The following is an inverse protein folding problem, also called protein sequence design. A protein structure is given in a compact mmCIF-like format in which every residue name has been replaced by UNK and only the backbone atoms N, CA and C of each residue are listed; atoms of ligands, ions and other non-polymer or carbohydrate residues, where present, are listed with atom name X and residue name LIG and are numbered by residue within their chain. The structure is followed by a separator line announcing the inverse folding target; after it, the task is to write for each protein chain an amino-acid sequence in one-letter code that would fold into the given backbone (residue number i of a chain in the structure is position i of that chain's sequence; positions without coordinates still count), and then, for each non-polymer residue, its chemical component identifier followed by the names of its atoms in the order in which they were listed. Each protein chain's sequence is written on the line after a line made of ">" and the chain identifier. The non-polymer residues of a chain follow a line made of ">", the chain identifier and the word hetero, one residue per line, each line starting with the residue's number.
data_IF_379959557536
#
_entry.id   IF_379959557536
#
_cell.length_a   1.000
_cell.length_b   1.000
_cell.length_c   1.000
_cell.angle_alpha   90.00
_cell.angle_beta   90.00
_cell.angle_gamma   90.00
#
_symmetry.space_group_name_H-M   'P 1'
#
loop_
_entity.id
_entity.type
_entity.pdbx_description
1 polymer ?
#
# COMPACT_ATOMS: atom_id res chain seq x y z
N UNK A 1 -28.88 94.37 -8.34
CA UNK A 1 -28.22 93.89 -7.43
C UNK A 1 -27.22 93.96 -7.53
N UNK A 2 -26.24 94.56 -6.82
CA UNK A 2 -24.94 95.60 -6.12
C UNK A 2 -23.97 94.62 -7.25
N UNK A 3 -22.80 95.85 -8.01
CA UNK A 3 -21.67 95.23 -8.53
C UNK A 3 -20.78 94.53 -7.50
N UNK A 4 -20.88 94.77 -6.34
CA UNK A 4 -19.78 94.11 -4.81
C UNK A 4 -19.81 92.03 -5.12
N UNK A 5 -21.27 91.97 -5.40
CA UNK A 5 -21.16 90.49 -5.79
C UNK A 5 -20.91 89.86 -7.32
N UNK A 6 -20.90 90.87 -8.08
CA UNK A 6 -20.23 90.06 -9.33
C UNK A 6 -18.50 89.37 -9.47
N UNK A 7 -18.21 90.86 -8.75
CA UNK A 7 -16.85 90.74 -8.60
C UNK A 7 -15.81 89.11 -7.56
N UNK A 8 -16.75 89.12 -6.03
CA UNK A 8 -16.83 87.96 -5.62
C UNK A 8 -17.04 86.57 -6.40
N UNK A 9 -17.60 86.82 -7.43
CA UNK A 9 -17.97 85.39 -8.42
C UNK A 9 -17.09 85.02 -9.06
N UNK A 10 -16.18 86.19 -9.99
CA UNK A 10 -15.15 85.91 -10.66
C UNK A 10 -13.57 85.74 -9.77
N UNK A 11 -13.63 86.09 -9.03
CA UNK A 11 -12.46 86.04 -8.07
C UNK A 11 -12.51 84.03 -7.30
N UNK A 12 -13.62 83.99 -7.14
CA UNK A 12 -13.78 82.84 -6.26
C UNK A 12 -13.72 81.15 -7.59
N UNK A 13 -13.48 81.82 -8.71
CA UNK A 13 -13.05 80.40 -9.63
C UNK A 13 -11.95 79.87 -10.09
N UNK A 14 -11.02 80.89 -10.30
CA UNK A 14 -9.21 80.64 -10.16
C UNK A 14 -8.92 79.97 -8.81
N UNK A 15 -9.47 80.51 -7.78
CA UNK A 15 -8.83 79.38 -6.54
C UNK A 15 -9.46 78.22 -6.66
N UNK A 16 -11.23 78.31 -7.07
CA UNK A 16 -11.34 76.69 -6.58
C UNK A 16 -10.52 75.83 -8.21
N UNK A 17 -9.99 76.32 -8.99
CA UNK A 17 -9.23 75.75 -9.90
C UNK A 17 -7.72 75.50 -9.70
N UNK A 18 -7.64 76.47 -9.20
CA UNK A 18 -5.87 76.09 -8.52
C UNK A 18 -5.83 74.86 -7.04
N UNK A 19 -7.13 75.42 -6.38
CA UNK A 19 -7.49 74.13 -5.33
C UNK A 19 -7.18 72.88 -5.97
N UNK A 20 -7.92 72.72 -6.89
CA UNK A 20 -8.67 71.61 -7.63
C UNK A 20 -7.17 70.65 -8.34
N UNK A 21 -6.58 72.04 -8.92
CA UNK A 21 -5.30 71.54 -10.00
C UNK A 21 -3.93 70.74 -8.40
N UNK A 22 -4.08 71.77 -7.57
CA UNK A 22 -3.41 71.00 -6.25
C UNK A 22 -3.37 69.74 -6.05
N UNK A 23 -4.88 69.61 -5.69
CA UNK A 23 -5.71 68.64 -5.47
C UNK A 23 -4.80 67.00 -5.86
N UNK A 24 -4.92 67.32 -7.65
CA UNK A 24 -4.94 66.66 -9.06
C UNK A 24 -3.49 66.29 -8.37
N UNK A 25 -2.83 67.44 -8.25
CA UNK A 25 -1.22 67.45 -8.10
C UNK A 25 -1.01 66.50 -7.18
N UNK A 26 -1.49 66.60 -5.81
CA UNK A 26 -1.20 66.09 -4.28
C UNK A 26 -1.62 64.42 -4.63
N UNK A 27 -2.21 64.11 -5.76
CA UNK A 27 -2.56 62.48 -5.71
C UNK A 27 -1.88 61.65 -6.70
N UNK A 28 -0.38 62.57 -7.73
CA UNK A 28 0.43 61.88 -8.15
C UNK A 28 1.23 61.10 -7.32
N UNK A 29 1.66 59.94 -6.73
CA UNK A 29 2.77 59.34 -6.48
C UNK A 29 2.47 58.96 -5.15
N UNK A 30 1.83 58.31 -4.60
CA UNK A 30 1.48 57.05 -3.85
C UNK A 30 2.95 55.84 -4.53
N UNK A 31 4.33 55.97 -4.44
CA UNK A 31 4.74 54.64 -5.05
C UNK A 31 4.07 53.62 -3.94
N UNK A 32 3.22 52.51 -4.88
CA UNK A 32 3.01 51.34 -3.55
C UNK A 32 4.10 50.74 -3.68
N UNK A 33 4.91 51.29 -3.01
CA UNK A 33 6.51 50.33 -2.44
C UNK A 33 5.57 49.00 -1.97
N UNK A 34 5.42 48.30 -2.36
CA UNK A 34 5.12 46.81 -1.79
C UNK A 34 6.08 46.11 -0.76
N UNK A 35 5.59 45.87 0.37
CA UNK A 35 6.28 45.73 1.69
C UNK A 35 6.54 44.13 1.80
N UNK A 36 8.10 43.50 1.23
CA UNK A 36 8.12 42.33 1.34
C UNK A 36 9.18 41.36 2.15
N UNK A 37 8.59 40.38 2.83
CA UNK A 37 9.69 39.42 3.48
C UNK A 37 10.89 38.98 2.57
N UNK A 38 12.20 39.04 2.71
CA UNK A 38 13.14 37.89 1.70
C UNK A 38 13.58 36.67 3.02
N UNK A 39 14.29 36.03 2.53
CA UNK A 39 15.28 35.17 2.51
C UNK A 39 16.46 35.12 2.04
N UNK A 40 17.67 34.44 2.47
CA UNK A 40 19.08 34.25 1.92
C UNK A 40 18.53 32.41 0.90
N UNK A 41 19.05 32.48 -0.68
CA UNK A 41 18.94 31.49 -0.87
C UNK A 41 20.06 30.62 -0.73
N UNK A 42 20.52 30.13 0.42
CA UNK A 42 20.90 29.15 1.08
C UNK A 42 21.16 27.34 0.67
N UNK A 43 22.67 27.03 0.25
CA UNK A 43 22.64 25.59 0.52
C UNK A 43 22.45 24.65 1.63
N UNK A 44 21.40 23.49 1.92
CA UNK A 44 20.81 23.19 2.55
C UNK A 44 20.52 21.34 2.45
N UNK A 45 20.69 20.53 3.57
CA UNK A 45 19.56 19.69 3.53
C UNK A 45 18.02 19.81 2.52
N UNK A 46 17.80 18.69 1.86
CA UNK A 46 17.02 19.09 1.30
C UNK A 46 16.13 17.52 1.55
N UNK A 47 15.32 16.68 2.33
CA UNK A 47 14.99 15.63 2.23
C UNK A 47 12.98 15.74 1.63
N UNK A 48 13.07 14.87 0.77
CA UNK A 48 11.78 14.80 0.24
C UNK A 48 11.29 13.51 0.57
N UNK A 49 9.79 13.71 1.10
CA UNK A 49 9.06 12.74 1.94
C UNK A 49 7.83 12.36 1.27
N UNK A 50 7.51 10.88 0.74
CA UNK A 50 5.88 11.19 0.79
C UNK A 50 5.11 10.41 1.93
N UNK A 51 4.14 11.36 2.57
CA UNK A 51 3.78 10.50 3.64
C UNK A 51 2.31 9.87 3.27
N UNK A 52 2.12 8.80 4.07
CA UNK A 52 1.14 7.32 3.54
C UNK A 52 0.72 7.50 5.49
N UNK A 53 -1.12 6.69 4.92
CA UNK A 53 -1.56 6.72 5.59
C UNK A 53 -1.79 4.93 5.68
N UNK A 54 -1.98 4.30 7.09
CA UNK A 54 -2.24 2.87 7.01
C UNK A 54 -2.66 2.09 8.39
N UNK A 55 -2.05 0.70 8.57
CA UNK A 55 -2.62 0.04 9.56
C UNK A 55 -1.07 -0.71 9.67
N UNK A 56 -1.04 -0.76 11.28
CA UNK A 56 -0.24 -1.81 11.93
C UNK A 56 -0.42 -3.39 11.44
N UNK A 57 0.31 -4.07 10.94
CA UNK A 57 -0.11 -5.47 10.60
C UNK A 57 0.81 -6.14 11.18
N UNK A 58 1.16 -7.68 11.61
CA UNK A 58 2.16 -8.68 11.89
C UNK A 58 2.66 -8.95 10.54
N UNK A 59 3.82 -9.33 9.92
CA UNK A 59 4.91 -9.95 8.94
C UNK A 59 4.38 -10.94 8.65
N UNK A 60 3.81 -11.76 9.98
CA UNK A 60 3.08 -13.32 9.75
C UNK A 60 1.84 -13.32 10.45
N UNK A 61 0.82 -13.19 9.43
CA UNK A 61 -0.94 -13.93 10.27
C UNK A 61 -1.01 -14.91 9.36
N UNK A 62 -2.04 -16.09 10.39
CA UNK A 62 -2.82 -17.28 9.59
C UNK A 62 -4.05 -17.49 10.31
N UNK A 63 -5.17 -17.82 9.39
CA UNK A 63 -6.32 -17.63 9.76
C UNK A 63 -6.43 -18.73 10.11
N UNK A 64 -6.49 -19.50 11.08
CA UNK A 64 -7.18 -21.35 11.27
C UNK A 64 -8.15 -21.12 11.11
N UNK A 65 -8.63 -22.14 10.09
CA UNK A 65 -9.83 -22.37 9.98
C UNK A 65 -10.31 -24.20 10.18
N UNK A 66 -11.64 -24.40 10.02
CA UNK A 66 -11.46 -26.02 9.89
C UNK A 66 -11.99 -26.92 8.96
N UNK A 67 -10.57 -27.95 8.80
CA UNK A 67 -11.51 -28.61 7.33
C UNK A 67 -12.46 -29.40 7.26
N UNK A 68 -13.08 -29.68 8.36
CA UNK A 68 -14.47 -30.51 8.52
C UNK A 68 -15.44 -30.29 9.59
N UNK A 69 -16.74 -29.87 9.16
CA UNK A 69 -17.44 -29.61 9.43
C UNK A 69 -17.86 -30.15 10.74
N UNK A 70 -18.11 -29.26 12.38
CA UNK A 70 -18.38 -29.66 13.13
C UNK A 70 -18.44 -29.00 14.55
N UNK A 71 -19.33 -29.40 15.99
CA UNK A 71 -19.57 -28.60 16.80
C UNK A 71 -18.01 -27.79 17.60
N UNK A 72 -17.54 -27.15 17.90
CA UNK A 72 -16.09 -26.94 18.98
C UNK A 72 -16.86 -27.33 20.46
N UNK A 73 -15.90 -28.24 20.88
CA UNK A 73 -16.32 -28.95 22.08
C UNK A 73 -14.89 -28.64 23.01
N UNK A 74 -14.00 -28.42 22.88
CA UNK A 74 -13.05 -27.57 23.46
C UNK A 74 -12.37 -26.71 22.57
N UNK A 75 -12.02 -26.02 23.79
CA UNK A 75 -10.94 -24.66 23.51
C UNK A 75 -10.26 -24.48 24.43
N UNK A 76 -8.83 -24.62 23.92
CA UNK A 76 -7.47 -24.65 24.74
C UNK A 76 -6.83 -23.30 24.76
N UNK A 77 -6.99 -22.12 24.24
CA UNK A 77 -6.45 -20.76 24.19
C UNK A 77 -7.22 -20.07 24.02
N UNK A 78 -7.11 -18.92 24.61
CA UNK A 78 -7.80 -17.46 25.01
C UNK A 78 -6.82 -16.22 23.92
N UNK A 79 -7.65 -15.26 23.46
CA UNK A 79 -7.02 -14.42 22.73
C UNK A 79 -6.01 -13.25 23.75
N UNK A 80 -4.80 -13.32 23.32
CA UNK A 80 -3.18 -12.85 23.77
C UNK A 80 -2.77 -14.00 24.37
N UNK A 81 -3.06 -15.35 23.94
CA UNK A 81 -1.72 -16.61 25.04
C UNK A 81 -1.40 -16.55 23.49
N UNK A 82 -0.05 -16.89 23.94
CA UNK A 82 1.34 -17.23 23.47
C UNK A 82 1.17 -18.69 23.01
N UNK A 83 1.23 -19.32 21.80
CA UNK A 83 1.38 -20.70 21.22
C UNK A 83 2.83 -20.99 20.72
N UNK A 84 3.01 -22.92 20.35
CA UNK A 84 4.12 -23.05 20.17
C UNK A 84 3.71 -23.85 18.56
N UNK A 85 4.72 -24.10 18.22
CA UNK A 85 4.24 -24.55 16.89
C UNK A 85 3.42 -25.96 17.21
N UNK A 86 2.57 -26.39 16.94
CA UNK A 86 2.34 -28.17 17.09
C UNK A 86 1.51 -28.12 18.49
N UNK A 87 1.63 -27.21 19.16
CA UNK A 87 0.28 -26.42 20.09
C UNK A 87 -1.23 -27.08 19.77
N UNK A 88 -1.70 -27.61 20.79
CA UNK A 88 -2.92 -27.97 20.54
C UNK A 88 -3.79 -26.79 20.90
N UNK A 89 -4.58 -26.50 20.27
CA UNK A 89 -5.25 -24.89 19.58
C UNK A 89 -7.18 -25.60 20.34
N UNK A 90 -7.60 -26.56 19.63
CA UNK A 90 -9.39 -26.49 19.98
C UNK A 90 -9.40 -28.04 18.98
N UNK A 91 -10.90 -28.60 19.91
CA UNK A 91 -11.13 -29.97 19.78
C UNK A 91 -12.80 -29.54 18.65
N UNK A 92 -12.71 -30.27 17.76
CA UNK A 92 -14.38 -30.37 17.30
C UNK A 92 -14.72 -31.35 17.68
N UNK A 93 -16.19 -31.69 17.76
CA UNK A 93 -16.66 -32.91 17.63
C UNK A 93 -16.45 -34.21 16.86
N UNK A 94 -16.17 -35.20 17.61
CA UNK A 94 -15.40 -36.12 17.06
C UNK A 94 -16.22 -37.36 16.65
N UNK A 95 -17.15 -37.34 17.56
CA UNK A 95 -18.48 -38.76 17.83
C UNK A 95 -18.50 -39.11 16.34
N UNK A 96 -18.87 -38.60 15.55
CA UNK A 96 -19.34 -38.53 14.03
C UNK A 96 -18.38 -39.45 13.47
N UNK A 97 -17.34 -38.80 13.51
CA UNK A 97 -16.01 -39.06 12.51
C UNK A 97 -15.17 -40.18 13.02
N UNK A 98 -15.64 -40.80 14.70
CA UNK A 98 -15.15 -41.98 15.00
C UNK A 98 -15.71 -43.06 14.37
N UNK A 99 -17.52 -42.99 14.55
CA UNK A 99 -18.14 -43.85 14.14
C UNK A 99 -17.96 -43.99 12.73
N UNK A 100 -17.66 -43.00 11.48
CA UNK A 100 -16.78 -43.49 10.21
C UNK A 100 -15.94 -44.33 10.00
N UNK A 101 -14.99 -43.94 11.06
CA UNK A 101 -13.60 -45.21 11.32
C UNK A 101 -13.71 -45.97 11.83
N UNK A 102 -14.81 -46.72 12.41
CA UNK A 102 -15.19 -47.91 13.02
C UNK A 102 -15.86 -48.33 11.83
N UNK A 103 -16.74 -47.63 11.40
CA UNK A 103 -17.42 -48.57 9.85
C UNK A 103 -16.73 -49.24 8.83
N UNK A 104 -15.77 -48.03 8.13
CA UNK A 104 -14.61 -48.43 7.16
C UNK A 104 -13.96 -49.56 8.04
N UNK A 105 -13.17 -49.30 8.96
CA UNK A 105 -12.41 -50.67 9.33
C UNK A 105 -13.72 -51.74 9.42
N UNK A 106 -14.97 -51.88 9.76
CA UNK A 106 -15.71 -53.11 9.58
C UNK A 106 -15.90 -53.37 8.42
N UNK A 107 -15.88 -52.69 7.58
CA UNK A 107 -15.81 -52.93 6.00
C UNK A 107 -14.50 -53.50 5.06
N UNK A 108 -13.33 -52.89 6.10
CA UNK A 108 -12.03 -53.66 5.55
C UNK A 108 -11.62 -55.03 5.98
N UNK A 109 -11.88 -55.08 7.44
CA UNK A 109 -12.03 -56.30 7.99
C UNK A 109 -13.10 -57.49 7.11
N UNK A 110 -14.20 -57.00 6.77
CA UNK A 110 -15.05 -57.81 5.90
C UNK A 110 -14.06 -58.57 4.18
N UNK A 111 -13.87 -57.08 4.02
CA UNK A 111 -13.25 -57.70 2.81
C UNK A 111 -12.02 -58.18 3.06
N UNK A 112 -11.27 -58.24 3.74
CA UNK A 112 -10.08 -59.10 4.56
C UNK A 112 -10.20 -60.77 4.30
N UNK A 113 -11.67 -60.67 5.23
CA UNK A 113 -12.13 -62.46 5.09
C UNK A 113 -12.80 -62.81 3.87
N UNK A 114 -13.47 -61.93 3.03
CA UNK A 114 -13.70 -62.53 1.65
C UNK A 114 -12.22 -62.72 0.92
N UNK A 115 -11.60 -62.33 1.07
CA UNK A 115 -10.13 -62.38 0.10
C UNK A 115 -9.96 -63.26 0.43
N UNK A 116 -9.67 -64.20 1.86
CA UNK A 116 -8.82 -65.21 2.31
C UNK A 116 -9.41 -66.45 1.95
N UNK A 117 -10.81 -65.80 1.86
CA UNK A 117 -11.90 -67.11 1.22
C UNK A 117 -11.67 -67.56 0.24
N UNK A 118 -11.41 -66.60 -0.88
CA UNK A 118 -11.13 -66.40 -2.84
C UNK A 118 -9.66 -67.09 -2.42
N UNK A 119 -8.51 -66.86 -1.70
CA UNK A 119 -7.07 -67.72 -2.10
C UNK A 119 -7.28 -68.93 -1.30
N UNK A 120 -7.93 -69.42 -0.10
CA UNK A 120 -8.08 -70.64 0.10
C UNK A 120 -8.81 -71.48 -0.92
N UNK A 121 -9.74 -70.87 -1.65
CA UNK A 121 -10.21 -71.75 -3.25
C UNK A 121 -9.40 -71.54 -4.26
N UNK A 122 -8.68 -70.82 -4.43
CA UNK A 122 -6.91 -70.71 -5.33
C UNK A 122 -6.00 -71.59 -5.10
N UNK A 123 -5.75 -71.80 -3.44
CA UNK A 123 -4.77 -72.79 -3.46
C UNK A 123 -5.20 -74.36 -3.03
N UNK A 124 -6.82 -74.35 -3.10
CA UNK A 124 -7.29 -75.47 -3.71
C UNK A 124 -7.31 -75.99 -5.12
N UNK A 125 -7.76 -74.82 -5.79
CA UNK A 125 -7.60 -75.44 -6.80
C UNK A 125 -6.04 -75.56 -7.78
N UNK A 126 -5.13 -74.94 -7.21
CA UNK A 126 -3.94 -75.40 -7.68
C UNK A 126 -3.41 -76.82 -7.29
N UNK A 127 -3.91 -77.33 -6.35
CA UNK A 127 -3.63 -78.35 -5.59
C UNK A 127 -4.23 -79.59 -6.70
N UNK A 128 -5.10 -78.85 -6.88
CA UNK A 128 -6.07 -80.01 -7.80
C UNK A 128 -5.30 -80.25 -9.28
N UNK A 129 -4.83 -79.12 -9.76
CA UNK A 129 -4.12 -78.71 -11.18
C UNK A 129 -3.04 -79.73 -10.93
N UNK A 130 -1.95 -79.54 -9.87
CA UNK A 130 -1.01 -80.61 -9.40
C UNK A 130 -1.40 -81.72 -9.56
N UNK A 131 -2.17 -82.57 -9.35
CA UNK A 131 -2.64 -83.79 -9.02
C UNK A 131 -3.92 -83.94 -10.43
N UNK A 132 -4.19 -83.77 -11.29
CA UNK A 132 -4.35 -83.81 -12.51
C UNK A 132 -2.97 -83.67 -13.18
N UNK A 133 -2.72 -82.94 -13.05
CA UNK A 133 -0.98 -82.67 -14.31
C UNK A 133 -0.17 -84.51 -14.23
N UNK A 134 0.15 -84.81 -12.77
CA UNK A 134 0.86 -85.91 -12.62
C UNK A 134 -0.08 -87.23 -12.73
N UNK A 135 -1.81 -87.27 -13.11
CA UNK A 135 -2.27 -88.19 -13.71
C UNK A 135 -2.23 -87.90 -14.88
N UNK A 136 -2.36 -86.64 -15.47
CA UNK A 136 -2.32 -87.24 -17.07
C UNK A 136 -0.94 -87.30 -17.49
N UNK A 137 0.09 -87.17 -16.68
CA UNK A 137 1.68 -87.74 -17.23
C UNK A 137 1.84 -88.57 -17.22
N UNK A 138 1.06 -89.61 -16.38
CA UNK A 138 0.75 -91.31 -16.26
C UNK A 138 -0.14 -91.98 -16.63
N UNK A 139 -1.03 -90.59 -18.14
CA UNK A 139 -1.65 -91.46 -18.67
C UNK A 139 -2.96 -92.12 -18.05
N UNK A 140 -3.34 -91.35 -16.86
CA UNK A 140 -4.42 -91.66 -16.33
C UNK A 140 -5.69 -90.62 -16.66
N UNK A 141 -5.50 -89.78 -17.22
CA UNK A 141 -6.29 -88.28 -17.53
C UNK A 141 -6.35 -88.13 -18.84
N UNK A 142 -7.55 -87.41 -19.21
CA UNK A 142 -7.25 -86.77 -20.37
C UNK A 142 -6.82 -85.20 -20.53
N UNK A 143 -6.40 -84.95 -21.67
CA UNK A 143 -5.92 -83.26 -21.78
C UNK A 143 -7.08 -82.11 -21.91
N UNK A 144 -8.20 -82.62 -22.28
CA UNK A 144 -9.76 -82.18 -21.34
C UNK A 144 -10.08 -81.50 -20.05
N UNK A 145 -9.50 -82.77 -19.51
CA UNK A 145 -9.64 -82.09 -17.91
C UNK A 145 -8.28 -81.63 -17.49
N UNK A 146 -7.26 -81.74 -18.00
CA UNK A 146 -5.83 -80.58 -17.90
C UNK A 146 -6.50 -79.35 -17.87
N UNK A 147 -7.22 -79.12 -19.18
CA UNK A 147 -7.41 -77.81 -19.49
C UNK A 147 -8.50 -77.31 -18.66
N UNK A 148 -9.60 -78.70 -18.36
CA UNK A 148 -10.50 -77.43 -17.56
C UNK A 148 -9.78 -76.76 -16.16
N UNK A 149 -9.10 -77.63 -15.47
CA UNK A 149 -8.41 -77.67 -14.36
C UNK A 149 -7.63 -76.31 -14.08
N UNK A 150 -6.79 -76.46 -15.29
CA UNK A 150 -5.65 -75.21 -16.22
C UNK A 150 -6.91 -73.90 -16.28
N UNK A 151 -7.76 -73.94 -16.43
CA UNK A 151 -9.08 -72.46 -16.39
C UNK A 151 -9.41 -72.52 -15.56
N UNK A 152 -9.75 -73.14 -14.65
CA UNK A 152 -10.15 -73.07 -12.76
C UNK A 152 -9.44 -72.67 -12.15
N UNK A 153 -8.04 -72.46 -12.14
CA UNK A 153 -7.08 -71.89 -11.37
C UNK A 153 -7.31 -70.38 -11.97
N UNK A 154 -7.06 -69.83 -13.51
CA UNK A 154 -7.09 -69.20 -13.97
C UNK A 154 -8.15 -67.87 -13.66
N UNK A 155 -9.18 -68.36 -13.21
CA UNK A 155 -10.61 -68.02 -13.23
C UNK A 155 -10.69 -67.32 -11.13
N UNK A 156 -10.07 -68.78 -10.10
CA UNK A 156 -10.19 -68.53 -9.35
C UNK A 156 -8.63 -67.03 -8.99
N UNK A 157 -7.97 -67.49 -9.65
CA UNK A 157 -6.76 -66.43 -9.76
C UNK A 157 -7.08 -64.71 -9.59
N UNK A 158 -8.59 -64.73 -11.34
CA UNK A 158 -8.74 -63.53 -11.48
C UNK A 158 -9.83 -63.36 -10.40
N UNK A 159 -10.37 -64.07 -9.61
CA UNK A 159 -11.65 -63.70 -8.65
C UNK A 159 -10.44 -63.11 -7.81
N UNK A 160 -9.19 -64.08 -7.44
CA UNK A 160 -8.64 -63.22 -5.91
C UNK A 160 -8.02 -61.82 -6.48
N UNK A 161 -7.49 -61.27 -7.49
CA UNK A 161 -7.38 -60.30 -8.00
C UNK A 161 -8.42 -58.98 -7.71
N UNK A 162 -9.63 -59.71 -8.19
CA UNK A 162 -10.96 -58.85 -7.74
C UNK A 162 -11.27 -58.54 -6.37
N UNK A 163 -10.77 -59.78 -5.43
CA UNK A 163 -11.24 -59.68 -3.89
C UNK A 163 -9.93 -58.56 -3.39
N UNK A 164 -8.78 -58.69 -3.82
CA UNK A 164 -7.37 -58.02 -3.79
C UNK A 164 -7.86 -55.99 -3.96
N UNK A 165 -8.91 -56.19 -5.01
CA UNK A 165 -8.64 -54.51 -5.18
C UNK A 165 -9.96 -53.82 -4.60
N UNK A 166 -10.83 -54.84 -3.51
CA UNK A 166 -11.92 -54.15 -3.04
C UNK A 166 -11.30 -54.33 -2.18
N UNK A 167 -10.51 -55.23 -0.87
CA UNK A 167 -10.04 -54.48 0.44
C UNK A 167 -9.15 -53.18 -0.24
N UNK A 168 -8.09 -53.09 -1.84
CA UNK A 168 -7.75 -51.76 -1.18
C UNK A 168 -8.52 -51.06 -1.50
N UNK A 169 -9.55 -50.84 -2.23
CA UNK A 169 -10.69 -49.79 -1.97
C UNK A 169 -11.44 -49.60 -0.81
N UNK A 170 -11.42 -50.77 0.41
CA UNK A 170 -11.92 -49.92 1.71
C UNK A 170 -11.00 -49.99 1.92
N UNK A 171 -9.46 -49.98 2.18
CA UNK A 171 -8.47 -49.59 2.97
C UNK A 171 -8.43 -48.18 2.48
N UNK A 172 -8.16 -47.91 1.19
CA UNK A 172 -8.29 -46.42 1.03
C UNK A 172 -9.77 -45.63 1.41
N UNK A 173 -10.88 -45.98 1.91
CA UNK A 173 -11.85 -45.73 2.78
C UNK A 173 -12.21 -45.40 3.94
N UNK A 174 -11.01 -45.97 4.89
CA UNK A 174 -10.36 -46.21 6.04
C UNK A 174 -9.69 -45.42 6.08
N UNK A 175 -8.83 -45.07 5.31
CA UNK A 175 -7.83 -44.18 5.25
C UNK A 175 -8.35 -42.51 5.38
N UNK A 176 -9.43 -42.27 4.41
CA UNK A 176 -10.27 -41.19 3.89
C UNK A 176 -10.66 -40.85 5.13
N UNK A 177 -11.74 -41.81 6.10
CA UNK A 177 -12.31 -41.60 7.51
C UNK A 177 -11.09 -41.05 8.41
N UNK A 178 -9.91 -41.83 8.65
CA UNK A 178 -8.81 -41.54 9.85
C UNK A 178 -8.25 -40.21 9.12
N UNK A 179 -8.08 -39.26 8.16
CA UNK A 179 -7.91 -38.10 7.55
C UNK A 179 -8.81 -37.09 8.04
N UNK A 180 -10.17 -37.30 8.20
CA UNK A 180 -11.13 -36.99 8.55
C UNK A 180 -11.51 -36.19 10.26
N UNK A 181 -11.35 -37.90 10.50
CA UNK A 181 -11.11 -37.38 12.37
C UNK A 181 -9.72 -36.89 12.46
N UNK A 182 -8.64 -37.44 11.58
CA UNK A 182 -7.30 -36.14 12.61
C UNK A 182 -7.61 -34.54 12.05
N UNK A 183 -8.32 -34.32 11.50
CA UNK A 183 -8.92 -32.88 10.99
C UNK A 183 -10.15 -32.25 12.11
N UNK A 184 -10.78 -33.34 12.79
CA UNK A 184 -11.02 -32.65 14.03
C UNK A 184 -10.50 -32.18 15.41
N UNK A 185 -9.20 -32.65 15.43
CA UNK A 185 -8.23 -31.92 15.87
C UNK A 185 -7.41 -30.68 15.20
N UNK A 186 -7.34 -29.43 16.32
CA UNK A 186 -6.40 -28.37 15.30
C UNK A 186 -5.34 -27.54 16.04
N UNK A 187 -3.85 -28.11 15.64
CA UNK A 187 -3.37 -27.56 16.02
C UNK A 187 -2.47 -26.42 15.53
N UNK A 188 -1.91 -25.61 16.17
CA UNK A 188 -0.94 -24.40 15.83
C UNK A 188 -0.01 -24.68 14.55
N UNK A 189 0.13 -24.54 13.99
CA UNK A 189 0.63 -24.31 12.39
C UNK A 189 2.25 -23.74 12.63
N UNK A 190 2.33 -22.41 13.15
CA UNK A 190 2.95 -21.54 13.71
C UNK A 190 3.02 -21.41 15.02
N UNK A 191 4.24 -20.74 15.62
CA UNK A 191 4.58 -20.24 16.58
C UNK A 191 4.25 -18.63 16.81
N UNK A 192 3.41 -18.32 17.71
CA UNK A 192 2.63 -16.64 17.65
C UNK A 192 1.72 -16.62 19.10
N UNK A 193 1.03 -15.75 18.70
CA UNK A 193 0.07 -14.80 19.78
C UNK A 193 -1.08 -15.39 19.25
N UNK A 194 -2.57 -15.52 19.87
CA UNK A 194 -3.42 -15.69 19.26
C UNK A 194 -4.02 -14.02 18.83
N UNK A 195 -3.95 -13.50 17.93
CA UNK A 195 -4.31 -12.44 17.85
C UNK A 195 -6.13 -11.88 17.79
N UNK A 196 -7.32 -13.22 17.73
CA UNK A 196 -8.15 -12.91 17.50
C UNK A 196 -8.60 -14.06 17.47
N UNK A 197 -9.98 -14.50 18.62
CA UNK A 197 -11.05 -15.38 18.86
C UNK A 197 -12.13 -15.44 17.82
N UNK A 198 -12.48 -15.63 16.93
CA UNK A 198 -13.95 -15.39 15.92
C UNK A 198 -15.42 -16.33 16.61
N UNK A 199 -14.80 -17.19 16.90
CA UNK A 199 -15.22 -18.76 18.07
C UNK A 199 -15.52 -18.79 18.86
N UNK A 200 -16.80 -19.40 19.77
CA UNK A 200 -16.65 -20.08 21.16
C UNK A 200 -16.81 -21.56 21.00
N UNK A 201 -16.51 -21.96 22.71
CA UNK A 201 -16.94 -23.09 22.39
C UNK A 201 -18.60 -23.41 22.80
N UNK A 202 -18.89 -24.35 21.57
CA UNK A 202 -20.27 -24.72 21.42
C UNK A 202 -20.80 -24.18 20.35
N UNK A 203 -20.13 -23.19 19.58
CA UNK A 203 -20.59 -22.79 17.90
C UNK A 203 -20.16 -24.17 17.31
N UNK A 204 -20.54 -23.60 16.01
CA UNK A 204 -20.39 -24.53 14.42
C UNK A 204 -19.03 -23.67 14.09
N UNK A 205 -18.41 -24.92 13.45
CA UNK A 205 -17.28 -24.55 12.91
C UNK A 205 -16.96 -24.87 11.46
N UNK A 206 -17.89 -24.16 10.08
CA UNK A 206 -17.54 -24.74 9.04
C UNK A 206 -16.95 -25.74 7.88
N UNK A 207 -16.79 -26.71 7.38
CA UNK A 207 -15.61 -27.04 6.43
C UNK A 207 -15.28 -26.12 5.41
N UNK A 208 -14.08 -25.72 4.98
CA UNK A 208 -13.55 -25.02 4.32
C UNK A 208 -14.33 -25.17 2.74
N UNK A 209 -15.15 -25.83 2.18
CA UNK A 209 -15.56 -26.11 0.74
C UNK A 209 -15.88 -24.84 0.08
N UNK A 210 -16.75 -23.98 0.81
CA UNK A 210 -17.69 -22.88 0.09
C UNK A 210 -16.66 -21.31 0.97
N UNK A 211 -16.71 -21.47 1.85
CA UNK A 211 -16.46 -20.18 2.43
C UNK A 211 -15.58 -20.35 3.73
N UNK A 212 -14.51 -19.75 3.40
CA UNK A 212 -13.69 -19.71 4.79
C UNK A 212 -13.91 -19.44 6.10
N UNK A 213 -14.17 -20.28 7.14
CA UNK A 213 -14.95 -19.79 8.41
C UNK A 213 -14.05 -19.66 9.35
N UNK A 214 -13.17 -18.64 9.56
CA UNK A 214 -12.07 -18.26 10.79
C UNK A 214 -12.49 -18.35 11.63
N UNK A 215 -12.34 -19.37 12.97
CA UNK A 215 -12.17 -19.83 14.18
C UNK A 215 -11.22 -18.65 15.01
N UNK A 216 -10.05 -18.69 14.34
CA UNK A 216 -9.20 -17.63 15.31
C UNK A 216 -7.90 -17.43 14.39
N UNK A 217 -6.81 -16.14 14.58
CA UNK A 217 -6.12 -16.04 14.08
C UNK A 217 -4.94 -15.77 14.85
N UNK A 218 -3.94 -16.47 14.44
CA UNK A 218 -2.61 -16.51 14.71
C UNK A 218 -1.62 -15.44 14.23
N UNK A 219 -0.95 -15.03 15.03
CA UNK A 219 0.22 -13.68 14.00
C UNK A 219 1.49 -13.71 15.07
N UNK A 220 2.50 -13.89 14.33
CA UNK A 220 3.72 -13.65 14.96
C UNK A 220 3.75 -11.85 15.67
N UNK A 221 3.66 -11.73 16.96
CA UNK A 221 4.00 -10.30 17.05
C UNK A 221 5.36 -9.48 16.78
N UNK A 222 6.72 -10.73 17.39
CA UNK A 222 7.96 -10.44 17.22
C UNK A 222 8.07 -9.35 15.81
N UNK A 223 7.85 -9.46 14.57
CA UNK A 223 7.52 -8.84 13.43
C UNK A 223 6.65 -8.24 12.94
N UNK A 224 6.11 -6.63 12.75
CA UNK A 224 5.53 -5.90 12.79
C UNK A 224 5.88 -5.34 11.50
N UNK A 225 4.90 -4.68 10.31
CA UNK A 225 4.75 -3.86 9.15
C UNK A 225 4.13 -3.03 9.52
N UNK A 226 3.96 -2.12 8.57
CA UNK A 226 2.85 -1.04 8.39
C UNK A 226 2.62 -1.14 7.02
N UNK A 227 1.06 -1.52 6.68
CA UNK A 227 0.70 -1.62 5.41
C UNK A 227 -0.08 0.21 5.32
N UNK A 228 0.56 0.95 4.22
CA UNK A 228 0.32 1.71 3.96
C UNK A 228 -0.39 2.02 2.45
N UNK A 229 -1.19 2.67 2.49
CA UNK A 229 -1.89 3.45 1.51
C UNK A 229 -1.13 4.72 1.02
N UNK A 230 -0.34 4.39 -0.38
CA UNK A 230 0.71 5.53 -1.15
C UNK A 230 -0.47 6.09 -2.58
N UNK A 231 -0.70 7.26 -2.79
CA UNK A 231 -1.30 7.93 -3.69
C UNK A 231 -0.56 7.60 -4.99
N UNK A 232 -1.06 7.27 -6.16
CA UNK A 232 -0.90 7.15 -7.58
C UNK A 232 0.40 8.11 -8.08
N UNK A 233 0.33 9.30 -7.31
CA UNK A 233 1.16 10.27 -8.23
C UNK A 233 2.48 10.16 -7.20
N UNK A 234 2.61 9.28 -5.71
CA UNK A 234 3.89 9.70 -5.04
C UNK A 234 4.05 8.02 -5.38
N UNK A 235 3.43 6.77 -5.83
CA UNK A 235 4.18 5.75 -5.94
C UNK A 235 5.48 5.61 -6.32
N UNK A 236 5.64 6.86 -7.43
CA UNK A 236 6.59 6.51 -8.53
C UNK A 236 7.50 7.03 -8.13
N UNK A 237 7.82 8.07 -7.06
CA UNK A 237 8.69 8.37 -6.28
C UNK A 237 9.40 7.24 -5.15
N UNK A 238 8.71 6.05 -4.47
CA UNK A 238 8.84 5.32 -4.12
C UNK A 238 10.17 4.37 -4.42
N UNK A 239 11.09 3.92 -3.84
CA UNK A 239 11.94 2.93 -4.28
C UNK A 239 12.21 1.26 -3.08
N UNK A 240 12.08 0.27 -3.38
CA UNK A 240 12.38 -0.65 -1.93
C UNK A 240 13.95 -0.37 -1.34
N UNK A 241 13.77 -0.69 0.10
CA UNK A 241 14.54 0.04 0.73
C UNK A 241 14.94 1.68 0.87
N UNK A 242 13.72 2.25 1.07
CA UNK A 242 13.65 3.78 1.32
C UNK A 242 13.31 3.64 2.99
N UNK A 243 13.95 4.37 3.67
CA UNK A 243 13.99 4.47 4.96
C UNK A 243 12.53 5.40 5.08
N UNK A 244 11.84 4.86 6.13
CA UNK A 244 10.50 5.90 6.62
C UNK A 244 10.71 5.88 8.01
N UNK A 245 9.88 7.06 9.00
CA UNK A 245 9.49 7.25 10.02
C UNK A 245 7.97 7.20 10.08
N UNK A 246 7.81 5.59 11.31
CA UNK A 246 6.27 5.45 11.58
C UNK A 246 5.64 6.31 12.90
N UNK A 247 4.49 6.94 12.69
CA UNK A 247 4.02 7.41 13.99
C UNK A 247 2.04 6.59 13.75
N UNK A 248 2.23 6.40 15.43
CA UNK A 248 0.86 5.57 15.64
C UNK A 248 0.45 6.04 16.14
N UNK A 249 -0.68 6.36 16.19
CA UNK A 249 -2.13 7.40 16.85
C UNK A 249 -2.63 7.26 18.23
N UNK A 250 -2.29 5.30 18.65
CA UNK A 250 -2.23 5.69 19.79
C UNK A 250 -1.43 5.64 20.88
N UNK A 251 -0.20 6.01 20.21
CA UNK A 251 0.94 6.03 20.81
C UNK A 251 1.86 7.73 20.70
N UNK A 252 0.84 8.73 21.08
CA UNK A 252 1.78 10.24 20.52
C UNK A 252 3.14 9.93 21.46
N UNK A 253 3.93 10.92 20.30
CA UNK A 253 5.24 10.71 20.72
C UNK A 253 6.38 9.75 20.50
N UNK A 254 5.71 8.72 19.91
CA UNK A 254 6.54 7.07 19.70
C UNK A 254 6.60 7.26 18.20
N UNK A 255 7.95 7.16 17.89
CA UNK A 255 8.11 7.11 16.73
C UNK A 255 9.22 5.68 16.32
N UNK A 256 8.74 4.91 15.43
CA UNK A 256 9.44 4.14 15.28
C UNK A 256 10.33 4.08 13.61
N UNK A 257 11.43 3.38 13.42
CA UNK A 257 12.04 3.58 12.53
C UNK A 257 11.51 2.51 11.65
N UNK A 258 11.49 2.53 9.82
CA UNK A 258 11.41 1.08 8.93
C UNK A 258 11.80 1.41 7.78
N UNK A 259 12.10 0.44 7.30
CA UNK A 259 12.10 0.48 5.84
C UNK A 259 11.12 -0.20 4.65
N UNK A 260 11.08 0.14 3.44
CA UNK A 260 10.20 -0.26 2.57
C UNK A 260 10.80 -1.37 2.04
N UNK A 261 9.83 -2.73 2.56
CA UNK A 261 9.74 -3.89 1.91
C UNK A 261 9.13 -4.34 0.97
N UNK A 262 8.19 -4.00 0.23
CA UNK A 262 7.46 -3.93 -0.67
C UNK A 262 6.50 -3.08 -1.00
N UNK A 263 6.34 -2.92 -2.34
CA UNK A 263 5.18 -2.26 -2.91
C UNK A 263 4.44 -2.82 -4.11
N UNK A 264 2.93 -2.89 -4.10
CA UNK A 264 1.84 -3.24 -4.60
C UNK A 264 2.02 -2.90 -6.15
N UNK A 265 2.39 -4.02 -7.38
CA UNK A 265 2.18 -3.77 -8.84
C UNK A 265 0.96 -3.11 -8.94
N UNK A 266 0.12 -3.46 -8.12
CA UNK A 266 -1.46 -2.86 -8.51
C UNK A 266 -2.52 -2.08 -7.48
N UNK A 267 -3.28 -1.02 -8.49
CA UNK A 267 -3.91 -0.27 -7.49
C UNK A 267 -4.76 -0.72 -7.00
N UNK A 268 -4.93 -0.16 -5.86
CA UNK A 268 -6.55 -0.27 -5.20
C UNK A 268 -7.44 0.84 -5.47
N UNK A 269 -8.87 0.77 -5.81
CA UNK A 269 -9.64 1.34 -5.92
C UNK A 269 -10.52 1.89 -4.29
N UNK A 270 -10.40 3.01 -4.09
CA UNK A 270 -10.70 3.20 -3.00
C UNK A 270 -11.92 4.54 -3.09
N UNK A 271 -13.34 3.95 -2.81
CA UNK A 271 -14.57 4.63 -3.12
C UNK A 271 -15.25 4.40 -4.28
N UNK A 272 -14.95 3.08 -4.77
CA UNK A 272 -15.53 2.65 -6.11
C UNK A 272 -16.96 3.19 -5.76
N UNK A 273 -17.35 3.75 -6.95
CA UNK A 273 -18.82 4.23 -7.36
C UNK A 273 -18.97 5.65 -6.69
N UNK A 274 -18.35 6.22 -5.70
CA UNK A 274 -18.38 7.77 -5.82
C UNK A 274 -17.86 8.57 -5.77
N UNK A 275 -17.62 9.80 -5.80
CA UNK A 275 -17.62 11.06 -6.51
C UNK A 275 -15.63 10.79 -6.04
N UNK A 276 -15.45 10.82 -4.76
CA UNK A 276 -14.40 10.66 -4.41
C UNK A 276 -13.22 9.37 -4.78
N UNK A 277 -13.60 8.82 -5.46
CA UNK A 277 -12.37 7.42 -6.03
C UNK A 277 -11.20 7.98 -6.15
N UNK A 278 -10.21 7.30 -5.20
CA UNK A 278 -9.02 7.51 -5.23
C UNK A 278 -8.55 6.13 -5.34
N UNK A 279 -6.80 6.30 -6.85
CA UNK A 279 -6.01 5.38 -7.01
C UNK A 279 -5.08 5.42 -6.04
N UNK A 280 -4.83 3.96 -4.82
CA UNK A 280 -3.93 4.22 -3.84
C UNK A 280 -3.10 2.78 -4.72
N UNK A 281 -2.11 2.92 -3.44
CA UNK A 281 -0.47 1.58 -4.01
C UNK A 281 -0.98 1.03 -1.96
N UNK A 282 -0.68 -0.37 -2.10
CA UNK A 282 -0.31 -0.87 -0.75
C UNK A 282 1.17 -0.80 -0.89
N UNK A 283 1.59 -0.46 0.36
CA UNK A 283 3.03 -0.10 0.59
C UNK A 283 3.38 -0.91 1.89
N UNK A 284 3.96 -2.06 1.75
CA UNK A 284 4.61 -2.35 3.15
C UNK A 284 5.90 -1.77 3.81
N UNK A 285 5.83 -1.62 4.81
CA UNK A 285 7.11 -0.53 5.72
C UNK A 285 7.35 -1.75 6.62
N UNK A 286 8.28 -2.42 6.60
CA UNK A 286 8.63 -3.11 7.59
C UNK A 286 9.55 -2.33 9.38
N UNK A 287 8.74 -2.45 10.30
CA UNK A 287 9.27 -1.76 11.39
C UNK A 287 10.54 -2.31 11.99
N UNK A 288 11.61 -1.64 12.49
CA UNK A 288 13.05 -2.49 12.71
C UNK A 288 12.83 -3.30 14.13
N UNK A 289 12.39 -2.00 14.75
CA UNK A 289 11.91 -2.11 16.84
C UNK A 289 10.90 -2.28 16.94
N UNK A 290 9.87 -3.05 16.77
CA UNK A 290 8.64 -2.82 17.10
C UNK A 290 7.96 -2.69 18.51
N UNK A 291 8.77 -2.95 19.29
CA UNK A 291 8.50 -3.34 20.73
C UNK A 291 6.98 -4.24 21.11
N UNK A 292 7.31 -4.18 22.59
CA UNK A 292 5.57 -4.43 23.13
C UNK A 292 4.09 -3.71 22.85
N UNK A 293 4.30 -2.51 22.43
CA UNK A 293 3.20 -1.85 22.28
C UNK A 293 2.43 -1.78 21.36
N UNK A 294 2.74 -2.20 20.16
CA UNK A 294 2.61 -2.29 19.07
C UNK A 294 1.45 -3.11 18.93
N UNK A 295 0.13 -3.12 18.21
CA UNK A 295 -1.00 -3.84 18.37
C UNK A 295 -1.44 -3.81 16.68
N UNK A 296 -1.84 -5.16 16.13
CA UNK A 296 -2.23 -5.39 15.13
C UNK A 296 -3.49 -4.63 14.98
N UNK A 297 -3.74 -3.60 13.99
CA UNK A 297 -4.94 -3.11 13.41
C UNK A 297 -4.95 -1.30 13.93
N UNK A 298 -3.81 -0.96 15.06
CA UNK A 298 -3.68 0.23 15.06
C UNK A 298 -3.09 1.33 13.63
N UNK A 299 -4.30 2.03 13.88
CA UNK A 299 -4.14 3.32 12.99
C UNK A 299 -2.16 3.59 12.88
N UNK A 300 -1.61 3.74 11.80
CA UNK A 300 -0.72 4.71 11.39
C UNK A 300 -0.21 5.37 10.34
N UNK A 301 0.49 6.72 10.71
CA UNK A 301 1.01 7.29 9.18
C UNK A 301 3.00 6.84 9.29
N UNK A 302 3.19 6.77 7.68
CA UNK A 302 4.42 6.79 7.93
C UNK A 302 4.96 7.59 7.02
N UNK A 303 6.38 8.49 6.81
CA UNK A 303 6.73 9.52 6.43
C UNK A 303 7.89 8.43 5.72
N UNK A 304 7.68 8.26 4.36
CA UNK A 304 8.75 7.65 3.48
C UNK A 304 9.62 8.30 3.31
N UNK A 305 11.18 9.09 3.39
CA UNK A 305 11.93 9.63 2.92
C UNK A 305 12.70 9.00 1.37
N UNK A 306 11.84 9.39 0.12
CA UNK A 306 11.98 9.29 -0.94
C UNK A 306 13.89 10.07 -2.37
N UNK A 307 13.81 10.72 -1.12
CA UNK A 307 15.36 11.40 -1.97
C UNK A 307 15.70 12.37 -1.05
N UNK A 308 16.91 12.36 -1.01
CA UNK A 308 17.82 13.45 0.20
C UNK A 308 18.96 14.12 -0.65
N UNK A 309 18.79 15.22 -0.52
CA UNK A 309 19.74 16.28 -1.19
C UNK A 309 21.40 16.99 -0.16
N UNK A 310 22.26 16.35 0.09
CA UNK A 310 22.82 17.28 1.59
C UNK A 310 22.96 18.58 1.00
N UNK A 311 23.29 18.85 0.01
CA UNK A 311 23.59 19.89 -0.42
C UNK A 311 23.15 20.96 -1.68
N UNK A 312 21.67 21.45 -1.38
CA UNK A 312 20.55 22.13 -2.30
C UNK A 312 20.46 23.23 -2.36
N UNK A 313 20.54 24.11 -3.48
CA UNK A 313 20.24 25.71 -2.78
C UNK A 313 18.82 25.42 -3.22
N UNK A 314 17.88 25.87 -1.33
CA UNK A 314 16.87 25.79 -0.94
C UNK A 314 16.43 27.02 -0.56
N UNK A 315 14.94 27.32 -1.11
CA UNK A 315 13.96 28.33 -0.61
C UNK A 315 12.93 28.06 -0.16
N UNK A 316 12.63 28.73 0.81
CA UNK A 316 11.03 28.68 1.30
C UNK A 316 10.01 28.50 0.11
N UNK A 317 9.53 27.52 0.57
CA UNK A 317 8.38 26.98 -0.66
C UNK A 317 7.45 28.22 -1.48
N UNK A 318 7.08 29.04 -0.55
CA UNK A 318 6.36 30.06 -0.70
C UNK A 318 7.09 31.55 -1.71
N UNK A 319 8.44 31.34 -1.92
CA UNK A 319 9.09 31.55 -2.76
C UNK A 319 8.84 32.04 -4.41
N UNK A 320 8.69 30.27 -4.59
CA UNK A 320 7.76 30.30 -5.67
C UNK A 320 6.65 30.64 -6.21
N UNK A 321 6.63 31.45 -7.16
CA UNK A 321 5.43 31.62 -8.12
C UNK A 321 4.95 30.72 -9.60
N UNK A 322 4.00 30.60 -9.65
CA UNK A 322 3.68 29.74 -11.12
C UNK A 322 2.56 31.22 -11.81
N UNK A 323 2.93 31.88 -12.78
CA UNK A 323 2.81 33.27 -13.29
C UNK A 323 2.76 32.78 -14.78
N UNK A 324 2.31 33.22 -15.80
CA UNK A 324 1.77 33.90 -17.11
C UNK A 324 2.86 34.42 -17.28
N UNK A 325 3.42 34.67 -18.31
CA UNK A 325 4.12 35.52 -19.04
C UNK A 325 3.83 37.19 -18.71
N UNK A 326 1.97 37.39 -19.41
CA UNK A 326 1.90 38.41 -19.40
C UNK A 326 1.40 39.08 -17.82
N UNK A 327 1.22 38.41 -16.61
CA UNK A 327 1.10 38.59 -15.97
C UNK A 327 2.74 39.44 -15.12
N UNK A 328 4.11 38.84 -15.62
CA UNK A 328 5.24 39.72 -15.45
C UNK A 328 5.54 40.37 -15.84
N UNK A 329 4.45 41.01 -16.67
CA UNK A 329 4.76 42.39 -17.80
C UNK A 329 5.46 41.83 -19.08
N UNK A 330 6.10 41.31 -19.33
CA UNK A 330 7.07 40.63 -20.50
C UNK A 330 6.25 40.74 -21.27
N UNK A 331 5.68 41.66 -22.58
CA UNK A 331 5.35 41.64 -23.84
C UNK A 331 5.87 40.39 -24.52
N UNK A 332 5.02 39.31 -24.50
CA UNK A 332 5.10 37.91 -25.74
C UNK A 332 5.41 38.73 -27.09
N UNK A 333 6.72 38.53 -27.44
CA UNK A 333 6.80 39.10 -29.06
C UNK A 333 5.99 37.45 -29.21
N UNK A 334 4.88 37.52 -29.73
CA UNK A 334 4.63 36.67 -31.12
C UNK A 334 5.36 37.28 -32.20
N UNK A 335 6.30 36.06 -33.10
CA UNK A 335 7.05 36.23 -34.25
C UNK A 335 6.69 37.27 -35.58
N UNK A 336 7.03 38.42 -35.82
CA UNK A 336 6.97 39.14 -36.73
C UNK A 336 8.41 39.13 -37.29
N UNK A 337 8.76 39.41 -38.62
CA UNK A 337 9.55 39.69 -38.87
C UNK A 337 10.27 40.59 -39.50
N UNK A 338 11.08 41.58 -38.98
CA UNK A 338 11.85 42.89 -39.37
C UNK A 338 11.61 44.03 -39.11
N UNK A 339 12.73 44.24 -37.91
CA UNK A 339 12.96 45.86 -37.79
C UNK A 339 14.38 45.70 -37.02
N UNK A 340 15.02 46.13 -37.67
CA UNK A 340 16.69 46.25 -36.83
C UNK A 340 16.47 47.39 -36.67
N UNK A 341 17.18 48.18 -34.70
CA UNK A 341 17.44 49.49 -34.26
C UNK A 341 16.89 49.74 -33.04
N UNK A 342 18.31 49.65 -32.29
CA UNK A 342 17.68 49.86 -30.87
C UNK A 342 18.01 49.36 -29.52
N UNK A 343 19.68 49.36 -29.02
CA UNK A 343 19.75 49.00 -27.89
C UNK A 343 18.76 49.57 -26.53
N UNK A 344 18.27 48.68 -25.80
CA UNK A 344 18.48 49.27 -24.29
C UNK A 344 17.44 48.27 -23.38
N UNK A 345 18.47 47.34 -22.91
CA UNK A 345 17.27 46.20 -21.98
C UNK A 345 16.59 45.16 -22.48
N UNK A 346 16.79 44.15 -22.75
CA UNK A 346 15.95 42.73 -23.20
C UNK A 346 15.22 42.61 -22.28
N UNK A 347 14.26 42.40 -21.82
CA UNK A 347 13.55 41.79 -20.58
C UNK A 347 13.69 40.50 -20.84
N UNK A 348 14.34 39.41 -19.52
CA UNK A 348 14.36 38.35 -20.47
C UNK A 348 13.32 37.48 -20.62
N UNK A 349 13.21 36.38 -21.76
CA UNK A 349 12.73 35.91 -22.72
C UNK A 349 12.39 34.67 -21.74
N UNK A 350 10.98 35.03 -20.97
CA UNK A 350 10.68 33.76 -20.13
C UNK A 350 10.10 32.54 -20.78
N UNK A 351 10.33 31.52 -20.88
CA UNK A 351 10.26 30.21 -21.65
C UNK A 351 8.62 29.34 -20.91
N UNK A 352 7.29 29.12 -21.37
CA UNK A 352 6.61 28.79 -21.01
C UNK A 352 6.60 27.61 -20.77
N UNK A 353 5.95 26.45 -19.86
CA UNK A 353 6.18 25.09 -19.89
C UNK A 353 4.72 24.75 -21.03
N UNK A 354 4.78 23.34 -20.98
CA UNK A 354 3.12 23.28 -22.43
C UNK A 354 2.03 23.73 -21.49
N UNK A 355 1.92 23.82 -20.50
CA UNK A 355 0.19 25.12 -20.27
C UNK A 355 0.42 26.10 -19.75
N UNK A 356 1.69 26.72 -20.41
CA UNK A 356 1.57 28.21 -20.52
C UNK A 356 2.03 28.98 -19.25
N UNK A 357 2.53 28.61 -18.62
CA UNK A 357 3.08 28.72 -16.96
C UNK A 357 4.29 28.99 -16.95
N UNK A 358 5.05 29.70 -15.98
CA UNK A 358 6.68 29.63 -16.01
C UNK A 358 6.52 30.03 -14.77
N UNK A 359 7.73 29.25 -14.13
CA UNK A 359 7.73 29.43 -12.56
C UNK A 359 9.13 30.13 -12.58
N UNK A 360 8.62 31.20 -11.51
CA UNK A 360 9.40 32.65 -10.72
C UNK A 360 9.60 32.30 -9.51
N UNK A 361 10.91 32.75 -9.46
CA UNK A 361 11.23 33.43 -8.24
C UNK A 361 11.77 34.98 -8.03
N UNK A 362 11.17 35.73 -7.33
CA UNK A 362 11.65 37.21 -7.33
C UNK A 362 12.97 36.98 -6.58
N UNK A 363 14.03 38.09 -6.63
CA UNK A 363 15.06 38.44 -6.67
C UNK A 363 15.17 39.69 -6.12
N UNK A 364 15.90 40.08 -4.79
CA UNK A 364 15.84 41.88 -4.96
C UNK A 364 17.17 42.22 -5.53
N UNK A 365 17.05 43.20 -6.41
CA UNK A 365 18.58 43.63 -6.48
C UNK A 365 18.15 45.19 -6.89
N UNK A 366 18.64 46.18 -5.60
CA UNK A 366 18.88 47.26 -5.82
C UNK A 366 17.27 48.48 -5.04
N UNK A 367 16.65 47.00 -4.47
CA UNK A 367 15.57 47.69 -3.72
C UNK A 367 14.35 47.51 -4.91
N UNK A 368 14.69 46.50 -5.94
CA UNK A 368 13.73 46.17 -7.11
C UNK A 368 13.50 44.96 -7.03
N UNK A 369 12.40 44.50 -7.16
CA UNK A 369 12.14 43.05 -7.35
C UNK A 369 12.41 42.24 -9.19
N UNK A 370 13.17 41.49 -9.51
CA UNK A 370 13.27 40.64 -10.34
C UNK A 370 12.48 39.66 -10.60
N UNK A 371 11.81 39.44 -11.38
CA UNK A 371 11.42 37.65 -11.70
C UNK A 371 12.38 36.94 -12.58
N UNK A 372 13.10 36.09 -11.78
CA UNK A 372 14.02 35.65 -12.36
C UNK A 372 13.44 33.44 -12.64
N UNK A 373 13.55 33.13 -13.89
CA UNK A 373 12.31 31.87 -14.29
C UNK A 373 13.62 30.88 -13.55
N UNK A 374 12.48 30.13 -12.77
CA UNK A 374 13.57 28.98 -11.74
C UNK A 374 13.19 27.57 -12.45
N UNK A 375 14.35 26.44 -12.53
CA UNK A 375 13.76 25.50 -12.60
C UNK A 375 13.48 24.75 -11.28
N UNK A 376 12.61 23.86 -10.68
CA UNK A 376 12.72 23.44 -8.95
C UNK A 376 13.36 21.93 -9.26
N UNK A 377 13.54 21.62 -8.45
CA UNK A 377 13.83 20.24 -7.97
C UNK A 377 13.02 19.60 -6.80
N UNK A 378 13.89 18.65 -6.01
CA UNK A 378 13.29 18.09 -4.76
C UNK A 378 12.47 18.64 -3.81
N UNK A 379 11.44 18.66 -3.12
CA UNK A 379 10.56 19.74 -2.44
C UNK A 379 10.60 18.92 -1.32
N UNK A 380 10.76 19.25 0.18
CA UNK A 380 10.47 18.95 1.83
C UNK A 380 9.36 19.65 1.91
N UNK A 381 8.66 19.25 3.00
CA UNK A 381 7.69 20.39 3.38
C UNK A 381 8.01 22.02 3.62
N UNK A 382 9.12 22.22 4.10
CA UNK A 382 9.38 23.78 4.12
C UNK A 382 10.21 24.88 2.65
N UNK A 383 10.72 23.90 2.03
CA UNK A 383 11.88 24.41 1.59
C UNK A 383 11.74 23.90 -0.06
N UNK A 384 12.03 24.26 -1.62
CA UNK A 384 12.28 23.77 -2.54
C UNK A 384 13.38 23.85 -3.23
N UNK A 385 13.86 23.10 -3.85
CA UNK A 385 15.21 23.19 -4.36
C UNK A 385 14.91 23.82 -5.68
N UNK A 386 16.38 24.39 -6.11
CA UNK A 386 16.55 25.52 -7.21
C UNK A 386 17.11 24.60 -8.24
N UNK A 387 17.32 24.12 -9.34
CA UNK A 387 18.02 23.52 -10.17
C UNK A 387 18.81 24.51 -10.81
N UNK A 388 18.15 25.47 -11.30
CA UNK A 388 18.91 26.87 -12.51
C UNK A 388 17.40 27.89 -12.23
N UNK A 389 18.53 28.88 -12.65
CA UNK A 389 17.77 30.27 -12.57
C UNK A 389 18.44 31.53 -11.45
N UNK A 390 19.02 30.80 -10.18
CA UNK A 390 19.60 31.55 -9.34
C UNK A 390 20.66 31.08 -7.89
N UNK A 391 21.38 32.28 -7.98
CA UNK A 391 22.54 31.81 -7.37
C UNK A 391 22.47 32.01 -6.07
N UNK A 392 24.14 31.18 -5.55
CA UNK A 392 23.74 31.71 -3.77
C UNK A 392 24.50 33.19 -3.28
N UNK A 393 23.10 32.88 -1.93
CA UNK A 393 23.11 34.47 -1.31
C UNK A 393 22.41 35.57 -1.59
N UNK A 394 21.99 35.17 -3.09
CA UNK A 394 20.36 35.51 -3.61
C UNK A 394 19.66 36.17 -2.52
N UNK A 395 19.01 37.22 -2.13
CA UNK A 395 18.04 37.84 -1.86
C UNK A 395 16.46 37.42 -1.92
N UNK A 396 15.82 36.16 -1.79
CA UNK A 396 14.57 36.13 -2.89
C UNK A 396 13.05 36.30 -1.66
N UNK A 397 12.07 36.91 -2.52
CA UNK A 397 11.41 37.01 -1.65
C UNK A 397 10.50 36.24 -1.11
N UNK A 398 9.89 35.98 -0.16
CA UNK A 398 9.33 35.25 0.54
C UNK A 398 8.20 35.53 1.53
N UNK A 399 7.94 36.80 1.59
CA UNK A 399 6.46 37.13 2.54
C UNK A 399 5.35 37.71 1.81
N UNK A 400 4.12 37.77 2.20
CA UNK A 400 3.27 37.94 1.13
C UNK A 400 3.00 37.28 0.07
N UNK A 401 2.16 35.94 0.47
CA UNK A 401 1.70 35.13 -0.70
C UNK A 401 1.04 36.08 -1.58
N UNK A 402 -0.32 37.43 -1.28
CA UNK A 402 -0.64 37.90 -2.13
C UNK A 402 0.38 39.13 -3.01
N UNK A 403 1.21 39.35 -2.63
CA UNK A 403 2.47 40.01 -3.39
C UNK A 403 2.96 39.15 -4.27
N UNK A 404 3.24 37.88 -3.48
CA UNK A 404 4.34 37.29 -4.43
C UNK A 404 3.37 36.64 -5.66
N UNK A 405 1.84 36.21 -5.58
CA UNK A 405 1.07 35.95 -6.36
C UNK A 405 0.42 36.72 -7.32
N UNK A 406 0.24 37.66 -6.79
CA UNK A 406 -0.79 39.03 -8.01
C UNK A 406 0.49 40.06 -8.22
N UNK A 407 0.79 41.13 -6.83
CA UNK A 407 1.10 42.01 -7.19
C UNK A 407 2.49 42.73 -7.19
N UNK A 408 3.25 41.79 -7.34
CA UNK A 408 4.63 41.83 -8.16
C UNK A 408 4.78 41.22 -9.14
N UNK A 409 5.88 42.69 -10.13
CA UNK A 409 5.92 42.57 -11.27
C UNK A 409 7.14 42.71 -11.74
N UNK A 410 7.78 42.08 -12.95
CA UNK A 410 9.23 42.42 -13.26
C UNK A 410 9.46 43.75 -13.00
N UNK A 411 10.62 44.34 -12.24
CA UNK A 411 10.89 45.77 -12.41
C UNK A 411 9.75 46.74 -11.29
N UNK A 412 9.22 46.07 -10.11
CA UNK A 412 8.74 46.25 -8.68
C UNK A 412 9.38 47.23 -7.84
N UNK A 413 9.21 48.38 -6.94
CA UNK A 413 9.30 48.50 -6.06
C UNK A 413 9.38 48.03 -5.26
N UNK A 414 10.28 47.78 -4.15
CA UNK A 414 9.98 46.76 -2.93
C UNK A 414 10.52 47.52 -1.88
N UNK A 415 9.97 47.56 -0.63
CA UNK A 415 10.42 47.84 0.36
C UNK A 415 10.60 46.42 1.66
N UNK A 416 11.88 46.13 1.74
CA UNK A 416 12.23 44.89 2.95
C UNK A 416 11.43 45.23 4.12
N UNK A 417 10.60 44.71 4.77
CA UNK A 417 10.24 44.99 6.12
C UNK A 417 10.46 43.61 6.58
N UNK A 418 11.60 43.77 7.57
CA UNK A 418 12.32 43.73 8.64
C UNK A 418 11.83 42.05 8.83
N UNK A 419 12.56 40.99 9.02
CA UNK A 419 12.23 39.62 9.10
C UNK A 419 11.33 39.45 10.34
N UNK A 420 10.75 39.36 10.59
CA UNK A 420 9.81 38.32 12.12
C UNK A 420 10.48 37.48 12.67
N UNK A 421 11.40 37.11 13.44
CA UNK A 421 11.68 36.34 14.21
C UNK A 421 10.66 35.50 14.76
N UNK A 422 10.66 34.45 13.72
CA UNK A 422 9.45 33.12 14.58
C UNK A 422 10.32 32.45 15.89
N UNK A 423 9.33 32.43 16.57
CA UNK A 423 9.63 31.87 17.92
C UNK A 423 9.58 30.70 17.85
#
# INVERSE_FOLDING_TARGET
>A
MSRKKKIALFAGIPVVLAASAFALMSRGGKSDLIEVQTAPVEARKIVQTVVATGRIQPVTQINISADVSAKITRLAVKEGDWVERGQFLLELDRERYLAEVESAEANLRSSEADAAVVQENLDKAVKDLARIQDLHGKSLESASNLDAAASAVEVDKARLRSAQDRVSQNRAALKQAQDALSKTTIYAPIAGTVAKLNKEVGEIALGSQFQEDTILELANLAGMEALVDVDENDIVQLTLGDEATIEVDALPGATFKGTVTDIASSAKIAGQGTADQKTEFEVKVAILDPGSQLRPGMTASADIVTEVRESALGVPIQSVAVRTPDQLGAAAKEGAPGSAGGAAGAAPAFTPDKDGFVQVVFVIENGVARAKQVKTGIQSDTHIELLEGVTAAEQVVTGSYRAISRDLKDGAKVKVGGAEKSS
#
